data_IF_969088650120
#
_entry.id   IF_969088650120
#
_cell.length_a   1.000
_cell.length_b   1.000
_cell.length_c   1.000
_cell.angle_alpha   90.00
_cell.angle_beta   90.00
_cell.angle_gamma   90.00
#
_symmetry.space_group_name_H-M   'P 1'
#
loop_
_entity.id
_entity.type
_entity.pdbx_description
1 polymer ?
#
# COMPACT_ATOMS: atom_id res chain seq x y z
N UNK A 1 7.32 27.12 13.17
CA UNK A 1 6.15 27.05 14.80
C UNK A 1 5.24 26.34 14.49
N UNK A 2 4.57 26.23 13.27
CA UNK A 2 3.48 25.74 13.18
C UNK A 2 3.64 23.65 12.69
N UNK A 3 4.90 23.12 12.53
CA UNK A 3 5.28 22.04 12.65
C UNK A 3 5.12 21.63 14.06
N UNK A 4 5.49 22.29 14.84
CA UNK A 4 5.02 21.56 16.26
C UNK A 4 3.95 21.42 16.69
N UNK A 5 2.74 22.38 16.36
CA UNK A 5 1.66 22.17 16.42
C UNK A 5 0.97 20.99 15.84
N UNK A 6 1.46 20.53 14.07
CA UNK A 6 0.31 18.90 13.85
C UNK A 6 0.99 18.26 14.60
N UNK A 7 1.95 18.02 15.63
CA UNK A 7 2.75 16.93 16.32
C UNK A 7 2.30 16.45 17.25
N UNK A 8 1.43 17.40 18.06
CA UNK A 8 0.87 17.65 19.33
C UNK A 8 -0.40 16.70 19.19
N UNK A 9 -1.07 16.48 17.81
CA UNK A 9 -2.31 16.00 17.77
C UNK A 9 -1.99 14.72 17.44
N UNK A 10 -0.26 13.57 17.77
CA UNK A 10 -0.52 12.87 16.94
C UNK A 10 -1.08 11.85 18.39
N UNK A 11 -2.27 11.08 17.98
CA UNK A 11 -2.82 10.56 19.11
C UNK A 11 -2.28 9.40 19.60
N UNK A 12 -2.39 9.16 20.96
CA UNK A 12 -1.52 8.73 21.78
C UNK A 12 -1.10 6.84 21.17
N UNK A 13 -2.26 6.33 20.14
CA UNK A 13 -2.15 5.24 19.73
C UNK A 13 -1.22 5.25 18.36
N UNK A 14 -0.72 6.78 17.72
CA UNK A 14 0.19 6.29 16.55
C UNK A 14 1.70 6.23 17.16
N UNK A 15 1.68 7.02 18.58
CA UNK A 15 2.77 7.09 19.05
C UNK A 15 3.05 5.81 19.88
N UNK A 16 2.20 4.47 20.26
CA UNK A 16 2.29 3.20 21.21
C UNK A 16 2.71 2.51 19.51
N UNK A 17 2.28 2.84 18.08
CA UNK A 17 2.25 2.42 17.13
C UNK A 17 3.85 2.41 16.89
N UNK A 18 4.54 3.77 16.39
CA UNK A 18 5.55 3.94 16.23
C UNK A 18 6.86 3.48 17.07
N UNK A 19 6.12 2.98 18.80
CA UNK A 19 7.20 2.45 19.52
C UNK A 19 7.09 1.50 19.51
N UNK A 20 6.44 -0.08 19.49
CA UNK A 20 5.89 -1.22 19.26
C UNK A 20 6.98 -1.36 18.06
N UNK A 21 6.62 -0.55 16.93
CA UNK A 21 7.41 -1.17 15.41
C UNK A 21 8.61 -0.67 15.72
N UNK A 22 9.56 0.27 16.44
CA UNK A 22 10.78 -0.17 16.31
C UNK A 22 11.14 -1.36 17.43
N UNK A 23 10.30 -1.37 18.72
CA UNK A 23 10.87 -2.52 19.37
C UNK A 23 10.90 -3.79 18.67
N UNK A 24 9.99 -3.95 17.83
CA UNK A 24 9.39 -5.66 17.57
C UNK A 24 10.44 -5.71 15.94
N UNK A 25 10.44 -4.59 15.17
CA UNK A 25 11.61 -4.75 13.85
C UNK A 25 13.59 -4.87 14.86
N UNK A 26 13.28 -4.01 16.10
CA UNK A 26 15.03 -4.37 16.62
C UNK A 26 15.39 -5.25 16.27
N UNK A 27 15.50 -7.01 16.72
CA UNK A 27 15.88 -8.06 16.69
C UNK A 27 16.77 -8.17 14.65
N UNK A 28 15.84 -7.87 14.13
CA UNK A 28 15.88 -8.03 12.37
C UNK A 28 16.96 -6.57 12.20
N UNK A 29 16.77 -5.40 12.69
CA UNK A 29 17.07 -4.37 11.49
C UNK A 29 17.84 -3.63 13.41
N UNK A 30 18.51 -3.95 14.07
CA UNK A 30 18.81 -2.91 15.27
C UNK A 30 19.64 -1.88 15.10
N UNK A 31 20.28 -1.40 14.02
CA UNK A 31 20.72 -0.66 13.96
C UNK A 31 20.22 0.81 13.50
N UNK A 32 18.96 0.27 12.52
CA UNK A 32 18.12 1.14 11.96
C UNK A 32 17.25 2.13 12.30
N UNK A 33 16.76 0.70 13.39
CA UNK A 33 15.83 1.04 14.68
C UNK A 33 16.22 2.05 15.57
N UNK A 34 17.67 1.74 16.32
CA UNK A 34 17.93 2.53 16.87
C UNK A 34 18.05 4.36 16.27
N UNK A 35 19.15 4.08 15.58
CA UNK A 35 18.87 5.57 14.72
C UNK A 35 17.66 6.19 14.31
N UNK A 36 16.59 5.37 13.93
CA UNK A 36 15.15 5.97 13.96
C UNK A 36 14.30 6.20 15.36
N UNK A 37 14.68 5.48 15.99
CA UNK A 37 14.45 6.08 18.04
C UNK A 37 14.85 6.96 18.21
N UNK A 38 16.35 7.33 18.61
CA UNK A 38 17.08 8.45 19.01
C UNK A 38 16.48 9.69 18.23
N UNK A 39 16.48 9.05 16.87
CA UNK A 39 16.28 11.19 16.28
C UNK A 39 15.21 11.36 16.48
N UNK A 40 14.24 10.66 17.06
CA UNK A 40 12.71 10.80 17.05
C UNK A 40 12.92 11.00 18.81
N UNK A 41 13.68 10.56 19.74
CA UNK A 41 13.50 10.61 20.99
C UNK A 41 14.95 10.47 21.77
N UNK A 42 15.59 12.04 21.18
CA UNK A 42 17.03 11.87 21.67
C UNK A 42 17.51 11.12 23.61
N UNK A 43 16.24 11.79 24.60
CA UNK A 43 16.71 11.77 25.51
C UNK A 43 15.97 10.47 26.85
N UNK A 44 15.32 9.55 25.32
CA UNK A 44 14.80 7.98 26.00
C UNK A 44 15.48 6.84 26.26
N UNK A 45 16.75 7.23 25.96
CA UNK A 45 18.10 6.23 26.20
C UNK A 45 17.58 4.76 24.72
N UNK A 46 18.71 4.29 24.68
CA UNK A 46 18.38 3.32 23.45
C UNK A 46 17.29 1.96 23.54
N UNK A 47 16.74 2.44 22.41
CA UNK A 47 15.69 1.48 21.52
C UNK A 47 15.61 0.08 22.00
N UNK A 48 16.99 -0.49 22.66
CA UNK A 48 17.49 -2.07 22.35
C UNK A 48 16.95 -2.41 23.59
N UNK A 49 17.13 -1.48 24.62
CA UNK A 49 17.16 -1.92 26.04
C UNK A 49 15.38 -1.42 26.55
N UNK A 50 14.27 -1.36 25.92
CA UNK A 50 12.90 -1.30 25.71
C UNK A 50 12.63 -2.54 26.10
N UNK A 51 11.59 -2.81 26.77
CA UNK A 51 10.37 -3.79 26.72
C UNK A 51 9.25 -3.97 25.54
N UNK A 52 9.15 -4.63 24.43
CA UNK A 52 8.54 -4.74 23.88
C UNK A 52 6.59 -4.58 24.82
N UNK A 53 6.14 -3.57 24.22
CA UNK A 53 4.88 -3.15 24.90
C UNK A 53 4.13 -4.70 24.38
N UNK A 54 2.99 -4.71 25.78
CA UNK A 54 1.43 -5.21 25.18
C UNK A 54 0.74 -4.82 24.21
N UNK A 55 -0.23 -5.32 23.27
CA UNK A 55 -0.59 -4.53 22.58
C UNK A 55 -1.93 -4.90 23.44
N UNK A 56 -2.67 -3.84 22.72
CA UNK A 56 -3.72 -3.12 23.69
C UNK A 56 -5.03 -4.41 23.12
N UNK A 57 -6.01 -5.20 23.82
CA UNK A 57 -6.53 -5.86 23.40
C UNK A 57 -8.02 -5.18 22.65
N UNK A 58 -8.21 -4.22 22.93
CA UNK A 58 -8.89 -3.35 21.54
C UNK A 58 -8.71 -2.63 20.40
N UNK A 59 -7.59 -3.05 20.19
CA UNK A 59 -6.83 -3.12 18.60
C UNK A 59 -7.15 -4.53 18.41
N UNK A 60 -7.89 -5.47 18.60
CA UNK A 60 -7.72 -7.13 17.65
C UNK A 60 -9.57 -6.99 17.03
N UNK A 61 -9.58 -6.72 15.97
CA UNK A 61 -10.79 -6.69 15.51
C UNK A 61 -10.79 -7.66 14.71
N UNK A 62 -11.78 -8.49 15.14
CA UNK A 62 -11.73 -10.02 14.47
C UNK A 62 -12.55 -10.04 12.75
N UNK A 63 -13.45 -9.23 13.25
CA UNK A 63 -14.84 -8.86 11.74
C UNK A 63 -13.64 -8.44 10.45
N UNK A 64 -12.58 -7.64 10.82
CA UNK A 64 -11.76 -7.14 9.63
C UNK A 64 -10.67 -7.94 9.77
N UNK A 65 -10.09 -8.65 10.50
CA UNK A 65 -8.90 -9.92 9.71
C UNK A 65 -9.63 -10.78 9.08
N UNK A 66 -11.37 -11.22 9.79
CA UNK A 66 -11.86 -11.69 8.14
C UNK A 66 -12.39 -10.92 7.11
N UNK A 67 -12.54 -9.94 6.77
CA UNK A 67 -12.76 -9.43 5.59
C UNK A 67 -10.78 -9.35 5.10
N UNK A 68 -9.75 -8.77 5.90
CA UNK A 68 -8.87 -9.15 5.02
C UNK A 68 -8.50 -10.48 4.40
N UNK A 69 -9.01 -11.59 5.02
CA UNK A 69 -8.46 -12.88 4.74
C UNK A 69 -9.27 -12.87 3.74
N UNK A 70 -10.61 -12.52 3.10
CA UNK A 70 -11.07 -12.77 1.89
C UNK A 70 -10.36 -11.88 0.91
N UNK A 71 -10.39 -10.50 0.61
CA UNK A 71 -9.02 -9.75 0.10
C UNK A 71 -7.85 -10.37 0.15
N UNK A 72 -7.01 -10.81 0.87
CA UNK A 72 -5.66 -11.84 0.64
C UNK A 72 -5.75 -12.69 -0.30
N UNK A 73 -7.05 -13.79 -0.19
CA UNK A 73 -7.32 -14.75 -1.30
C UNK A 73 -7.09 -14.26 -2.62
N UNK A 74 -8.06 -12.95 -2.69
CA UNK A 74 -7.75 -12.45 -4.34
C UNK A 74 -6.73 -12.26 -4.70
N UNK A 75 -5.92 -11.56 -3.78
CA UNK A 75 -4.59 -11.03 -3.88
C UNK A 75 -3.59 -12.05 -4.23
N UNK A 76 -3.62 -13.09 -3.91
CA UNK A 76 -3.13 -14.10 -4.35
C UNK A 76 -2.67 -14.32 -5.50
N UNK A 77 -4.21 -14.38 -6.03
CA UNK A 77 -4.50 -15.02 -7.91
C UNK A 77 -4.03 -13.65 -8.51
N UNK A 78 -3.65 -12.25 -8.13
CA UNK A 78 -3.90 -11.57 -8.77
C UNK A 78 -2.00 -11.52 -8.75
N UNK A 79 -1.63 -11.53 -7.66
CA UNK A 79 0.28 -12.02 -7.46
C UNK A 79 0.38 -12.93 -8.49
N UNK A 80 -0.14 -14.16 -8.51
CA UNK A 80 0.41 -15.63 -9.37
C UNK A 80 0.10 -15.25 -10.98
N UNK A 81 -0.78 -14.42 -11.39
CA UNK A 81 -0.80 -13.49 -12.60
C UNK A 81 0.19 -12.69 -12.73
N UNK A 82 0.44 -11.79 -12.33
CA UNK A 82 1.89 -10.81 -12.44
C UNK A 82 3.39 -11.72 -12.10
N UNK A 83 3.30 -12.23 -11.71
CA UNK A 83 4.64 -13.51 -11.93
C UNK A 83 5.23 -14.43 -12.87
N UNK A 84 3.66 -14.49 -13.18
CA UNK A 84 4.16 -14.88 -15.08
C UNK A 84 4.19 -13.80 -15.95
N UNK A 85 3.16 -12.88 -15.80
CA UNK A 85 3.91 -12.10 -16.44
C UNK A 85 5.55 -11.34 -16.31
N UNK A 86 5.77 -11.36 -15.49
CA UNK A 86 7.65 -10.36 -15.00
C UNK A 86 8.30 -12.06 -15.19
N UNK A 87 8.18 -13.11 -14.96
CA UNK A 87 8.88 -14.18 -15.62
C UNK A 87 9.03 -14.21 -17.10
N UNK A 88 7.91 -14.27 -17.82
CA UNK A 88 8.06 -13.73 -19.28
C UNK A 88 8.86 -12.61 -19.57
N UNK A 89 8.75 -11.83 -18.66
CA UNK A 89 9.69 -9.81 -19.20
C UNK A 89 8.57 -9.42 -19.95
N UNK A 90 7.23 -9.12 -19.81
CA UNK A 90 6.04 -8.30 -20.36
C UNK A 90 6.51 -7.20 -19.68
N UNK A 91 6.40 -7.52 -17.75
CA UNK A 91 6.37 -6.27 -17.09
C UNK A 91 7.97 -6.35 -16.24
N UNK A 92 8.50 -4.96 -15.92
CA UNK A 92 9.42 -5.30 -14.78
C UNK A 92 9.00 -5.10 -13.40
N UNK A 93 8.18 -4.28 -13.14
CA UNK A 93 7.02 -4.18 -11.85
C UNK A 93 5.82 -4.34 -12.28
N UNK A 94 5.32 -4.55 -10.80
CA UNK A 94 3.61 -4.74 -11.11
C UNK A 94 3.18 -3.58 -10.97
N UNK A 95 3.28 -2.31 -10.91
CA UNK A 95 3.23 -0.65 -11.68
C UNK A 95 3.44 -0.44 -12.51
N UNK A 96 3.66 -1.33 -13.55
CA UNK A 96 3.68 -1.46 -15.11
C UNK A 96 2.49 -2.34 -15.59
N UNK A 97 1.52 -2.81 -14.46
CA UNK A 97 -0.18 -3.72 -14.78
C UNK A 97 -1.14 -2.61 -14.41
N UNK A 98 -2.27 -2.87 -14.92
CA UNK A 98 -3.64 -2.62 -14.74
C UNK A 98 -4.59 -4.19 -14.95
N UNK A 99 -4.40 -4.98 -14.05
CA UNK A 99 -5.24 -6.25 -14.11
C UNK A 99 -6.52 -5.79 -14.32
N UNK A 100 -7.26 -6.74 -15.00
CA UNK A 100 -8.91 -7.08 -14.63
C UNK A 100 -8.80 -8.03 -13.95
N UNK A 101 -9.52 -8.29 -13.25
CA UNK A 101 -10.08 -9.09 -11.82
C UNK A 101 -11.34 -9.27 -11.82
N UNK A 102 -11.60 -10.68 -12.39
CA UNK A 102 -12.95 -11.05 -12.49
C UNK A 102 -13.02 -12.10 -11.31
N UNK A 103 -14.52 -11.75 -10.07
CA UNK A 103 -14.49 -11.93 -8.93
C UNK A 103 -15.79 -13.10 -8.94
N UNK A 104 -16.11 -14.20 -9.15
CA UNK A 104 -17.61 -14.77 -9.41
C UNK A 104 -18.44 -14.68 -7.60
N UNK A 105 -17.28 -14.85 -6.67
CA UNK A 105 -18.40 -14.81 -5.38
C UNK A 105 -18.44 -13.53 -5.22
N UNK A 106 -20.09 -13.09 -4.93
CA UNK A 106 -20.22 -12.04 -4.03
C UNK A 106 -19.48 -11.75 -2.71
N UNK A 107 -19.37 -12.48 -2.12
CA UNK A 107 -18.42 -12.04 -0.70
C UNK A 107 -17.12 -11.92 -0.91
N UNK A 108 -16.54 -12.51 -1.60
CA UNK A 108 -15.04 -12.16 -2.14
C UNK A 108 -15.01 -10.45 -2.74
N UNK A 109 -16.05 -10.43 -3.76
CA UNK A 109 -16.07 -9.07 -4.14
C UNK A 109 -16.52 -7.47 -2.88
N UNK A 110 -17.66 -8.13 -2.19
CA UNK A 110 -17.89 -7.34 -1.01
C UNK A 110 -17.11 -6.71 0.17
N UNK A 111 -15.78 -8.07 -0.17
CA UNK A 111 -14.55 -7.60 0.89
C UNK A 111 -13.58 -6.30 0.40
N UNK A 112 -14.12 -6.02 -0.96
CA UNK A 112 -13.42 -4.35 -1.63
C UNK A 112 -14.16 -3.13 -1.47
N UNK A 113 -15.39 -3.24 -0.66
CA UNK A 113 -16.44 -2.23 -0.91
C UNK A 113 -15.29 -1.19 0.05
N UNK A 114 -15.15 -0.04 -0.55
CA UNK A 114 -14.20 1.32 -0.03
C UNK A 114 -12.54 0.69 0.23
N UNK A 115 -12.40 0.06 -0.65
CA UNK A 115 -10.81 -0.03 -1.11
C UNK A 115 -10.52 0.22 -1.95
N UNK A 116 -9.36 0.69 -2.24
CA UNK A 116 -9.18 0.89 -3.62
C UNK A 116 -8.11 -0.33 -4.24
N UNK A 117 -8.57 -0.84 -5.14
CA UNK A 117 -7.60 -2.34 -5.44
C UNK A 117 -6.20 -2.36 -5.77
N UNK A 118 -6.28 -0.92 -6.92
CA UNK A 118 -5.11 -1.01 -7.19
C UNK A 118 -3.61 -0.61 -5.90
N UNK A 119 -4.50 -0.14 -4.53
CA UNK A 119 -3.51 -0.18 -4.04
C UNK A 119 -3.50 -1.28 -3.12
N UNK A 120 -4.72 -1.92 -2.91
CA UNK A 120 -4.02 -3.30 -2.74
C UNK A 120 -3.34 -3.94 -3.80
N UNK A 121 -3.32 -4.23 -4.72
CA UNK A 121 -2.65 -5.15 -5.85
C UNK A 121 -1.39 -4.75 -6.05
N UNK A 122 -0.90 -3.49 -5.28
CA UNK A 122 0.04 -2.73 -5.46
C UNK A 122 0.21 -2.22 -6.99
N UNK A 123 -0.87 -2.03 -7.96
CA UNK A 123 -0.37 -1.72 -10.20
C UNK A 123 -1.07 -0.75 -9.77
N UNK A 124 -0.74 -0.06 -10.94
CA UNK A 124 -0.85 1.48 -11.27
C UNK A 124 -2.81 1.74 -11.44
N UNK A 125 -3.29 0.81 -11.84
CA UNK A 125 -4.64 0.76 -11.90
C UNK A 125 -5.27 -0.89 -11.80
N UNK A 126 -6.00 -1.11 -11.44
CA UNK A 126 -7.00 -2.32 -11.10
C UNK A 126 -8.83 -2.03 -11.30
N UNK A 127 -9.14 -2.93 -12.23
CA UNK A 127 -10.59 -3.46 -12.48
C UNK A 127 -11.25 -4.38 -12.00
N UNK A 128 -12.20 -4.42 -10.80
CA UNK A 128 -13.11 -6.00 -10.09
C UNK A 128 -14.00 -5.64 -11.02
N UNK A 129 -14.43 -6.87 -11.14
CA UNK A 129 -15.25 -7.82 -12.28
C UNK A 129 -16.68 -8.30 -11.57
N UNK A 130 -17.62 -8.04 -11.45
CA UNK A 130 -18.60 -9.01 -10.78
C UNK A 130 -18.25 -10.32 -11.67
N UNK A 131 -18.41 -11.76 -12.05
CA UNK A 131 -18.51 -12.97 -12.89
C UNK A 131 -17.49 -13.76 -12.60
N UNK A 132 -17.35 -14.95 -14.15
CA UNK A 132 -16.47 -15.34 -14.54
C UNK A 132 -16.12 -14.82 -15.60
N UNK A 133 -14.35 -14.91 -16.16
CA UNK A 133 -13.64 -14.23 -17.22
C UNK A 133 -12.40 -14.53 -17.01
N UNK A 134 -11.29 -14.17 -17.68
CA UNK A 134 -9.81 -13.89 -17.30
C UNK A 134 -9.36 -15.20 -17.82
N UNK A 135 -7.58 -14.62 -18.65
CA UNK A 135 -7.19 -16.10 -18.72
C UNK A 135 -6.49 -16.64 -18.02
N UNK A 136 -6.06 -15.97 -16.69
CA UNK A 136 -5.14 -17.18 -15.29
C UNK A 136 -6.14 -17.30 -14.48
N UNK A 137 -6.04 -18.63 -14.27
CA UNK A 137 -6.53 -19.09 -12.78
C UNK A 137 -5.29 -19.70 -12.03
N UNK A 138 -6.22 -19.96 -10.82
CA UNK A 138 -5.23 -20.74 -9.58
C UNK A 138 -6.14 -21.97 -9.50
N UNK A 139 -5.73 -23.29 -9.10
CA UNK A 139 -6.54 -24.47 -8.50
C UNK A 139 -7.17 -24.20 -7.21
N UNK A 140 -6.10 -23.67 -6.45
CA UNK A 140 -5.94 -23.40 -4.78
C UNK A 140 -7.22 -22.34 -4.93
N UNK A 141 -8.06 -21.33 -5.75
CA UNK A 141 -8.78 -20.03 -5.47
C UNK A 141 -9.93 -20.56 -6.88
N UNK A 142 -10.89 -20.82 -6.32
CA UNK A 142 -12.00 -21.38 -7.56
C UNK A 142 -12.58 -19.87 -7.49
N UNK A 143 -13.63 -19.60 -8.43
CA UNK A 143 -13.77 -18.53 -9.13
C UNK A 143 -13.31 -16.87 -8.72
N UNK A 144 -12.06 -16.71 -8.99
CA UNK A 144 -11.42 -16.03 -8.98
C UNK A 144 -10.26 -16.22 -10.10
N UNK A 145 -10.33 -15.06 -11.01
CA UNK A 145 -9.71 -14.74 -12.33
C UNK A 145 -8.71 -13.41 -12.82
N UNK A 146 -8.11 -14.07 -13.57
CA UNK A 146 -7.61 -12.36 -13.62
C UNK A 146 -7.16 -12.40 -15.31
N UNK A 147 -7.25 -11.22 -15.72
CA UNK A 147 -6.31 -10.76 -17.66
C UNK A 147 -5.59 -9.89 -16.88
N UNK A 148 -4.14 -10.57 -17.22
CA UNK A 148 -3.17 -8.89 -16.42
C UNK A 148 -3.32 -8.27 -17.77
N UNK A 149 -3.24 -7.33 -18.01
CA UNK A 149 -3.41 -6.12 -18.41
C UNK A 149 -1.85 -5.28 -18.32
N UNK A 150 -1.67 -4.13 -19.21
CA UNK A 150 -0.36 -3.29 -19.07
C UNK A 150 -1.52 -1.96 -18.56
N UNK A 151 -0.28 -1.46 -17.92
CA UNK A 151 -0.97 0.05 -17.75
C UNK A 151 -0.76 1.33 -18.73
N UNK A 152 -1.78 2.05 -19.06
CA UNK A 152 -2.16 2.98 -19.95
C UNK A 152 -1.43 4.47 -19.77
N UNK A 153 -0.80 5.26 -20.45
CA UNK A 153 -0.15 6.35 -19.83
C UNK A 153 0.82 6.32 -19.88
N UNK A 154 1.27 7.78 -18.82
CA UNK A 154 2.86 8.47 -18.56
C UNK A 154 3.10 7.87 -17.60
N UNK A 155 4.14 7.77 -17.32
CA UNK A 155 5.03 6.85 -16.05
C UNK A 155 5.07 8.73 -15.04
N UNK A 156 4.75 8.77 -13.98
CA UNK A 156 4.92 8.97 -12.85
C UNK A 156 6.19 9.21 -12.55
N UNK A 157 6.98 10.31 -12.03
CA UNK A 157 8.56 10.83 -11.83
C UNK A 157 8.51 9.90 -10.15
N UNK A 158 7.36 10.71 -9.50
CA UNK A 158 7.42 10.31 -8.09
C UNK A 158 7.31 8.86 -7.53
N UNK A 159 5.87 8.51 -8.00
CA UNK A 159 4.94 7.30 -7.93
C UNK A 159 5.23 6.35 -8.42
N UNK A 160 5.68 6.53 -9.62
CA UNK A 160 5.93 5.10 -10.70
C UNK A 160 5.37 4.79 -11.22
N UNK A 161 4.32 4.77 -10.94
CA UNK A 161 2.39 4.70 -11.68
C UNK A 161 2.43 5.26 -12.65
N UNK A 162 1.95 4.33 -13.87
CA UNK A 162 1.65 4.52 -14.47
C UNK A 162 0.31 5.26 -14.96
N UNK A 163 -0.22 6.30 -15.58
CA UNK A 163 -1.72 6.69 -15.60
C UNK A 163 -1.49 8.01 -16.76
N UNK A 164 -2.87 7.78 -17.38
CA UNK A 164 -3.42 8.66 -18.11
C UNK A 164 -3.46 9.77 -17.56
N UNK A 165 -3.40 10.14 -16.70
CA UNK A 165 -3.52 11.37 -16.09
C UNK A 165 -2.21 12.34 -15.85
N UNK A 166 -0.63 11.60 -16.14
CA UNK A 166 0.22 12.10 -16.12
C UNK A 166 0.71 13.35 -17.05
N UNK A 167 0.89 13.99 -16.39
CA UNK A 167 0.96 15.04 -17.42
C UNK A 167 0.11 16.45 -17.47
N UNK A 168 -0.86 16.14 -17.17
CA UNK A 168 -2.53 17.27 -16.97
C UNK A 168 -2.24 18.35 -16.13
N UNK A 169 -1.41 17.96 -14.96
CA UNK A 169 -1.07 19.81 -14.61
C UNK A 169 -0.09 20.47 -15.70
N UNK A 170 -0.06 21.63 -16.01
CA UNK A 170 0.98 22.17 -17.00
C UNK A 170 2.28 22.21 -15.86
N UNK A 171 2.04 22.63 -14.06
CA UNK A 171 2.81 22.72 -13.32
C UNK A 171 3.81 21.90 -13.21
N UNK A 172 3.01 20.17 -13.55
CA UNK A 172 3.80 19.21 -12.73
C UNK A 172 3.89 18.28 -14.09
N UNK A 173 4.56 18.65 -15.39
CA UNK A 173 3.70 17.71 -15.96
C UNK A 173 4.80 16.37 -16.02
N UNK A 174 5.34 15.73 -15.27
CA UNK A 174 5.81 14.71 -14.86
C UNK A 174 5.05 13.91 -13.75
N UNK A 175 4.19 14.39 -12.68
CA UNK A 175 2.91 13.83 -11.87
C UNK A 175 1.66 13.20 -12.07
N UNK A 176 1.65 12.31 -11.75
CA UNK A 176 -0.19 12.19 -10.92
C UNK A 176 -0.76 13.56 -10.75
N UNK A 177 -1.72 13.84 -10.67
CA UNK A 177 -2.17 15.03 -10.40
C UNK A 177 -2.23 14.98 -8.34
N UNK A 178 -2.68 13.70 -7.42
CA UNK A 178 -2.50 14.05 -6.49
C UNK A 178 -0.77 13.47 -5.78
N UNK A 179 0.32 13.44 -6.48
CA UNK A 179 1.61 13.89 -6.30
C UNK A 179 1.85 15.30 -6.87
N UNK A 180 1.19 15.96 -7.78
CA UNK A 180 1.13 17.41 -8.27
C UNK A 180 0.78 18.40 -6.84
N UNK A 181 -0.41 17.81 -6.49
CA UNK A 181 -1.25 18.53 -5.08
C UNK A 181 -0.19 18.28 -3.71
N UNK A 182 0.59 17.51 -3.74
CA UNK A 182 1.40 17.08 -2.56
C UNK A 182 2.18 17.86 -2.75
N UNK A 183 3.26 18.15 -4.05
CA UNK A 183 4.15 18.65 -4.19
C UNK A 183 3.96 20.23 -3.82
N UNK A 184 2.15 20.53 -4.66
CA UNK A 184 2.45 21.84 -4.42
C UNK A 184 1.72 22.45 -3.59
N UNK A 185 1.19 21.71 -2.52
CA UNK A 185 1.37 21.95 -0.65
C UNK A 185 2.70 21.97 0.08
N UNK A 186 3.10 21.23 -0.27
CA UNK A 186 4.66 21.06 0.33
C UNK A 186 5.79 22.44 0.16
N UNK A 187 5.58 22.61 -1.62
CA UNK A 187 6.23 24.13 -2.04
C UNK A 187 5.18 25.58 -1.38
N UNK A 188 4.21 25.50 -0.96
CA UNK A 188 3.96 26.27 -0.77
C UNK A 188 3.97 26.83 1.37
N UNK A 189 4.72 25.59 1.51
CA UNK A 189 4.92 25.51 3.21
C UNK A 189 6.35 25.98 3.27
N UNK A 190 7.26 26.09 2.18
CA UNK A 190 8.36 26.66 2.10
C UNK A 190 8.73 28.13 1.68
N UNK A 191 7.81 28.85 1.12
CA UNK A 191 7.75 30.29 1.45
C UNK A 191 7.53 31.08 2.35
#
# INVERSE_FOLDING_TARGET
QMITCRLALIDLRAIVVICSDCCSHSPLTSFTMEEAWQTRFPDAGSNSLRVIPVTPAEWKNDAEAARWAKVETVMSVVTGALEVERREKRIGSALEAAPVVFVADPDLLAAFEGLDAAEVFRTSAATLVAGEGGAFTTDEVKGVSVDPKLAEGAKCARSWRILPEVGTDARYPELTLSDAEAVAYWDAQRR
#
